data_IF_415379638313
#
_entry.id   IF_415379638313
#
_cell.length_a   1.000
_cell.length_b   1.000
_cell.length_c   1.000
_cell.angle_alpha   90.00
_cell.angle_beta   90.00
_cell.angle_gamma   90.00
#
_symmetry.space_group_name_H-M   'P 1'
#
loop_
_entity.id
_entity.type
_entity.pdbx_description
1 polymer ?
#
# COMPACT_ATOMS: atom_id res chain seq x y z
N UNK A 1 3.39 21.40 -13.52
CA UNK A 1 4.01 21.83 -13.12
C UNK A 1 4.55 20.92 -11.87
N UNK A 2 5.79 21.10 -10.79
CA UNK A 2 5.83 19.90 -9.74
C UNK A 2 5.44 20.57 -8.21
N UNK A 3 5.31 20.31 -7.51
CA UNK A 3 4.31 21.04 -6.19
C UNK A 3 5.12 19.79 -5.42
N UNK A 4 5.76 21.11 -4.18
CA UNK A 4 6.58 20.87 -2.83
C UNK A 4 6.72 21.93 -1.73
N UNK A 5 8.15 21.20 -1.43
CA UNK A 5 8.98 20.18 -1.38
C UNK A 5 8.39 18.95 -0.52
N UNK A 6 7.14 19.17 0.37
CA UNK A 6 6.52 18.04 0.86
C UNK A 6 4.93 18.26 1.21
N UNK A 7 4.46 17.14 2.34
CA UNK A 7 2.99 17.25 2.02
C UNK A 7 3.04 18.14 3.12
N UNK A 8 1.61 18.48 3.33
CA UNK A 8 0.59 19.02 4.51
C UNK A 8 1.17 20.22 4.47
N UNK A 9 1.77 20.94 5.73
CA UNK A 9 2.12 22.21 5.53
C UNK A 9 3.59 22.94 5.43
N UNK A 10 3.73 21.49 4.84
CA UNK A 10 5.41 21.66 4.10
C UNK A 10 5.51 22.24 2.39
N UNK A 11 4.04 21.50 1.74
CA UNK A 11 3.58 21.71 0.86
C UNK A 11 3.26 22.87 0.00
N UNK A 12 1.91 22.51 -0.56
CA UNK A 12 1.54 23.83 -1.48
C UNK A 12 2.18 25.03 -2.56
N UNK A 13 3.24 24.94 -2.54
CA UNK A 13 4.84 25.57 -3.71
C UNK A 13 4.72 25.08 -4.80
N UNK A 14 5.18 25.59 -5.61
CA UNK A 14 5.41 25.62 -7.05
C UNK A 14 6.84 25.25 -7.07
N UNK A 15 7.50 24.21 -6.95
CA UNK A 15 9.05 23.92 -6.83
C UNK A 15 9.25 24.02 -8.45
N UNK A 16 8.84 23.64 -9.42
CA UNK A 16 9.66 23.79 -10.61
C UNK A 16 8.25 23.80 -11.63
N UNK A 17 8.08 24.86 -12.77
CA UNK A 17 7.24 24.63 -13.60
C UNK A 17 8.24 25.22 -15.25
N UNK A 18 7.92 24.19 -16.08
CA UNK A 18 8.18 24.51 -17.24
C UNK A 18 8.02 22.89 -18.27
N UNK A 19 8.87 23.38 -19.26
CA UNK A 19 9.18 21.80 -19.46
C UNK A 19 9.63 20.62 -19.30
N UNK A 20 9.81 19.07 -19.57
CA UNK A 20 10.15 18.28 -18.59
C UNK A 20 11.59 18.19 -18.37
N UNK A 21 12.39 18.62 -19.67
CA UNK A 21 13.70 19.17 -19.78
C UNK A 21 14.41 20.24 -18.17
N UNK A 22 12.96 20.86 -18.21
CA UNK A 22 13.22 22.31 -17.25
C UNK A 22 12.83 21.74 -15.83
N UNK A 23 12.02 20.59 -15.92
CA UNK A 23 11.64 19.93 -14.55
C UNK A 23 12.73 18.90 -14.38
N UNK A 24 13.42 18.41 -14.96
CA UNK A 24 14.36 17.07 -14.95
C UNK A 24 16.06 17.99 -14.21
N UNK A 25 16.22 19.15 -14.95
CA UNK A 25 16.93 19.99 -14.50
C UNK A 25 16.93 21.04 -13.19
N UNK A 26 15.68 20.60 -12.97
CA UNK A 26 15.60 21.76 -11.39
C UNK A 26 16.05 21.17 -10.11
N UNK A 27 16.97 21.71 -9.55
CA UNK A 27 17.66 20.97 -8.17
C UNK A 27 16.57 20.63 -7.05
N UNK A 28 15.63 21.81 -7.29
CA UNK A 28 14.51 22.16 -6.24
C UNK A 28 13.44 21.08 -6.29
N UNK A 29 13.07 20.21 -7.48
CA UNK A 29 11.94 19.34 -7.80
C UNK A 29 12.44 17.63 -7.65
N UNK A 30 11.37 17.50 -6.77
CA UNK A 30 11.73 16.21 -5.91
C UNK A 30 11.90 15.14 -7.11
N UNK A 31 10.64 15.35 -8.31
CA UNK A 31 10.16 14.67 -8.85
C UNK A 31 11.24 14.32 -10.16
N UNK A 32 12.22 15.69 -10.59
CA UNK A 32 13.01 15.28 -11.40
C UNK A 32 13.84 14.42 -11.67
N UNK A 33 14.70 13.77 -10.33
CA UNK A 33 15.43 13.07 -10.21
C UNK A 33 14.62 11.83 -10.35
N UNK A 34 13.80 11.62 -10.08
CA UNK A 34 13.06 10.01 -10.51
C UNK A 34 12.62 9.93 -11.92
N UNK A 35 12.26 11.04 -12.90
CA UNK A 35 12.24 11.01 -14.56
C UNK A 35 13.45 11.06 -15.08
N UNK A 36 14.78 11.36 -14.42
CA UNK A 36 15.95 11.39 -15.04
C UNK A 36 16.41 9.97 -14.67
N UNK A 37 15.68 8.70 -13.87
CA UNK A 37 16.10 7.88 -13.88
C UNK A 37 17.39 8.01 -12.40
N UNK A 38 17.81 9.02 -12.45
CA UNK A 38 18.84 9.12 -10.84
C UNK A 38 17.96 8.45 -9.44
N UNK A 39 17.16 8.64 -9.28
CA UNK A 39 16.34 8.01 -7.94
C UNK A 39 15.26 6.94 -8.84
N UNK A 40 14.97 5.65 -8.14
CA UNK A 40 14.11 4.84 -8.47
C UNK A 40 13.62 4.08 -7.42
N UNK A 41 12.58 3.21 -7.87
CA UNK A 41 11.89 2.99 -6.35
C UNK A 41 12.93 1.43 -6.09
N UNK A 42 13.39 1.38 -4.70
CA UNK A 42 14.19 0.44 -4.40
C UNK A 42 14.00 -0.90 -4.04
N UNK A 43 14.60 -1.68 -5.34
CA UNK A 43 14.21 -3.18 -4.85
C UNK A 43 15.06 -3.99 -3.80
N UNK A 44 13.90 -4.77 -3.05
CA UNK A 44 14.80 -5.52 -1.95
C UNK A 44 15.14 -7.19 -2.27
N UNK A 45 16.15 -7.01 -2.53
CA UNK A 45 17.44 -8.05 -2.71
C UNK A 45 17.45 -9.24 -1.83
N UNK A 46 17.13 -8.57 -0.62
CA UNK A 46 17.65 -9.82 0.55
C UNK A 46 16.35 -10.98 0.75
N UNK A 47 15.45 -10.95 0.13
CA UNK A 47 14.45 -12.22 0.22
C UNK A 47 15.37 -13.02 -0.41
N UNK A 48 14.73 -14.64 -0.39
CA UNK A 48 15.05 -15.54 -1.01
C UNK A 48 13.88 -15.63 -2.10
N UNK A 49 14.50 -16.22 -3.20
CA UNK A 49 13.29 -16.49 -4.46
C UNK A 49 12.94 -17.72 -3.73
N UNK A 50 11.41 -18.13 -4.53
CA UNK A 50 10.51 -18.77 -4.55
C UNK A 50 10.74 -19.51 -5.42
N UNK A 51 11.29 -19.70 -6.10
CA UNK A 51 11.95 -20.35 -7.63
C UNK A 51 13.55 -20.63 -7.17
N UNK A 52 13.91 -21.65 -7.45
CA UNK A 52 15.45 -21.65 -7.61
C UNK A 52 15.66 -21.57 -9.14
N UNK A 53 16.52 -20.22 -9.32
CA UNK A 53 16.55 -19.74 -10.72
C UNK A 53 17.50 -20.51 -11.65
N UNK A 54 18.09 -21.32 -11.40
CA UNK A 54 19.35 -22.52 -11.89
C UNK A 54 18.02 -23.45 -12.31
N UNK A 55 17.53 -24.60 -11.52
CA UNK A 55 16.72 -25.60 -11.45
C UNK A 55 15.85 -25.19 -11.76
N UNK A 56 15.28 -24.20 -11.86
CA UNK A 56 13.61 -23.53 -12.41
C UNK A 56 12.63 -24.64 -11.24
N UNK A 57 13.29 -25.04 -10.03
CA UNK A 57 12.17 -25.91 -9.43
C UNK A 57 11.91 -24.32 -8.02
N UNK A 58 10.89 -24.94 -7.46
CA UNK A 58 10.36 -24.60 -6.20
C UNK A 58 11.40 -25.07 -5.09
N UNK A 59 11.35 -23.91 -4.30
CA UNK A 59 12.20 -24.24 -3.40
C UNK A 59 11.30 -25.13 -1.71
N UNK A 60 12.35 -25.87 -1.24
CA UNK A 60 11.64 -26.90 0.10
C UNK A 60 11.37 -25.75 1.20
N UNK A 61 9.97 -25.62 1.66
CA UNK A 61 9.26 -25.12 2.55
C UNK A 61 8.88 -23.80 2.86
N UNK A 62 8.32 -23.58 1.06
CA UNK A 62 7.06 -22.11 0.35
C UNK A 62 5.74 -23.16 0.84
N UNK A 63 5.03 -21.97 1.77
CA UNK A 63 3.37 -22.64 2.08
C UNK A 63 2.71 -21.77 0.95
N UNK A 64 1.63 -22.56 0.74
CA UNK A 64 0.79 -21.87 -0.52
C UNK A 64 -0.50 -21.87 0.25
N UNK A 65 -1.23 -20.48 -0.44
CA UNK A 65 -2.89 -20.64 -0.36
C UNK A 65 -3.34 -20.69 -1.92
N UNK A 66 -3.94 -21.51 -2.38
CA UNK A 66 -4.62 -21.78 -3.74
C UNK A 66 -5.90 -21.52 -3.63
N UNK A 67 -6.49 -21.02 -4.91
CA UNK A 67 -8.06 -20.79 -4.71
C UNK A 67 -8.49 -21.42 -5.69
N UNK A 68 -9.49 -22.87 -5.56
CA UNK A 68 -9.78 -23.56 -6.75
C UNK A 68 -11.03 -23.40 -7.63
N UNK A 69 -10.84 -23.29 -8.75
CA UNK A 69 -11.80 -23.26 -9.98
C UNK A 69 -12.64 -21.58 -9.67
N UNK A 70 -12.00 -20.84 -9.30
CA UNK A 70 -12.92 -19.33 -9.07
C UNK A 70 -13.43 -18.46 -10.28
N UNK A 71 -14.75 -18.60 -10.09
CA UNK A 71 -16.09 -18.21 -11.18
C UNK A 71 -16.31 -17.58 -10.68
N UNK A 72 -16.37 -16.31 -9.83
CA UNK A 72 -17.04 -15.14 -9.59
C UNK A 72 -17.20 -14.20 -10.96
N UNK A 73 -18.04 -13.53 -10.74
CA UNK A 73 -17.92 -12.57 -12.49
C UNK A 73 -17.29 -13.15 -13.83
N UNK A 74 -16.62 -12.75 -13.97
CA UNK A 74 -16.19 -12.88 -15.27
C UNK A 74 -15.42 -14.34 -14.80
N UNK A 75 -14.49 -14.06 -13.90
CA UNK A 75 -13.56 -15.50 -13.80
C UNK A 75 -13.68 -16.65 -14.58
N UNK A 76 -12.83 -17.42 -15.17
CA UNK A 76 -13.27 -18.48 -16.10
C UNK A 76 -12.50 -19.75 -15.41
N UNK A 77 -13.31 -20.08 -14.09
CA UNK A 77 -12.99 -21.45 -13.55
C UNK A 77 -11.34 -21.77 -13.50
N UNK A 78 -10.75 -20.69 -12.89
CA UNK A 78 -9.27 -20.59 -12.98
C UNK A 78 -8.64 -21.35 -11.37
N UNK A 79 -7.65 -22.39 -11.58
CA UNK A 79 -6.98 -22.66 -10.15
C UNK A 79 -6.14 -21.18 -9.98
N UNK A 80 -5.70 -20.91 -8.62
CA UNK A 80 -4.76 -19.78 -8.68
C UNK A 80 -4.04 -20.27 -7.41
N UNK A 81 -2.33 -20.28 -7.25
CA UNK A 81 -1.78 -20.20 -5.58
C UNK A 81 -0.88 -18.84 -5.69
N UNK A 82 -0.92 -18.63 -4.50
CA UNK A 82 -0.32 -17.90 -3.58
C UNK A 82 0.69 -18.35 -2.66
N UNK A 83 2.24 -17.92 -2.68
CA UNK A 83 3.06 -18.19 -1.78
C UNK A 83 2.98 -17.25 -0.37
N UNK A 84 2.30 -17.60 0.62
CA UNK A 84 2.40 -17.74 2.04
C UNK A 84 3.85 -16.71 2.20
N UNK A 85 3.57 -15.71 3.27
CA UNK A 85 4.88 -14.99 3.51
C UNK A 85 5.60 -14.16 2.53
N UNK A 86 4.96 -13.94 1.84
CA UNK A 86 5.87 -13.27 0.37
C UNK A 86 4.93 -12.26 0.09
N UNK A 87 5.47 -10.59 0.02
CA UNK A 87 4.79 -9.72 -1.19
C UNK A 87 4.31 -10.42 -3.00
N UNK A 88 3.32 -10.44 -2.76
CA UNK A 88 2.41 -10.87 -4.52
C UNK A 88 1.45 -9.71 -5.01
N UNK A 89 1.80 -9.57 -6.18
CA UNK A 89 0.94 -8.48 -7.07
C UNK A 89 0.16 -9.44 -7.38
N UNK A 90 -1.21 -8.85 -7.99
CA UNK A 90 -2.38 -9.26 -8.85
C UNK A 90 -2.26 -8.46 -9.55
N UNK A 91 -1.71 -8.67 -11.34
CA UNK A 91 -2.06 -7.45 -12.36
C UNK A 91 -2.76 -7.97 -13.11
N UNK A 92 -2.87 -7.01 -14.30
CA UNK A 92 -3.59 -7.68 -15.80
C UNK A 92 -4.81 -5.96 -15.40
N UNK A 93 -4.87 -6.32 -17.11
CA UNK A 93 -6.11 -4.90 -17.46
C UNK A 93 -7.38 -4.29 -16.83
N UNK A 94 -7.50 -3.63 -16.36
CA UNK A 94 -9.55 -3.08 -15.83
C UNK A 94 -10.40 -4.39 -16.36
N UNK A 95 -11.10 -4.59 -15.02
CA UNK A 95 -12.36 -5.31 -15.44
C UNK A 95 -11.31 -7.13 -16.08
N UNK A 96 -10.29 -7.29 -15.65
CA UNK A 96 -9.57 -8.45 -16.20
C UNK A 96 -10.17 -9.98 -14.88
N UNK A 97 -10.62 -9.20 -14.16
CA UNK A 97 -11.45 -10.09 -12.51
C UNK A 97 -10.22 -9.92 -11.85
N UNK A 98 -9.48 -9.50 -11.19
CA UNK A 98 -8.24 -9.38 -9.93
C UNK A 98 -9.52 -8.65 -8.63
N UNK A 99 -9.96 -7.77 -8.60
CA UNK A 99 -10.95 -7.52 -7.53
C UNK A 99 -11.86 -8.20 -7.26
N UNK A 100 -12.12 -9.29 -8.79
CA UNK A 100 -13.20 -10.32 -8.12
C UNK A 100 -12.50 -11.72 -7.47
N UNK A 101 -11.32 -11.74 -7.46
CA UNK A 101 -10.12 -12.97 -7.52
C UNK A 101 -10.09 -12.40 -5.55
N UNK A 102 -9.39 -11.48 -5.74
CA UNK A 102 -8.57 -10.68 -4.45
C UNK A 102 -9.93 -10.76 -3.44
N UNK A 103 -10.71 -9.35 -3.52
CA UNK A 103 -11.78 -8.95 -2.59
C UNK A 103 -13.25 -9.88 -3.17
N UNK A 104 -13.64 -10.43 -3.92
CA UNK A 104 -14.65 -10.91 -4.43
C UNK A 104 -14.83 -12.17 -3.64
N UNK A 105 -13.72 -13.24 -3.80
CA UNK A 105 -13.64 -14.57 -3.27
C UNK A 105 -12.66 -14.54 -2.23
N UNK A 106 -11.05 -14.49 -1.77
CA UNK A 106 -10.37 -15.19 -1.56
C UNK A 106 -10.47 -13.90 0.09
N UNK A 107 -10.74 -12.54 0.26
CA UNK A 107 -11.17 -11.87 1.54
C UNK A 107 -11.93 -12.50 1.95
N UNK A 108 -13.16 -12.11 1.21
CA UNK A 108 -14.55 -12.72 2.30
C UNK A 108 -14.35 -14.87 2.48
N UNK A 109 -13.78 -14.69 1.56
CA UNK A 109 -13.25 -16.63 2.07
C UNK A 109 -13.16 -16.68 3.82
N UNK A 110 -11.76 -16.03 3.48
CA UNK A 110 -10.98 -16.02 4.66
C UNK A 110 -10.94 -15.22 6.15
N UNK A 111 -11.78 -14.16 5.66
CA UNK A 111 -12.48 -13.36 6.72
C UNK A 111 -13.80 -13.99 7.42
N UNK A 112 -14.48 -14.89 6.35
CA UNK A 112 -15.95 -15.12 7.55
C UNK A 112 -15.16 -16.84 7.98
N UNK A 113 -14.54 -17.08 8.11
CA UNK A 113 -13.48 -17.89 8.51
C UNK A 113 -13.05 -17.25 10.08
N UNK A 114 -12.39 -16.57 10.10
CA UNK A 114 -11.68 -15.72 11.26
C UNK A 114 -12.24 -14.65 11.91
N UNK A 115 -13.11 -13.92 11.59
CA UNK A 115 -13.69 -13.18 12.00
C UNK A 115 -15.20 -13.03 12.08
N UNK A 116 -16.13 -14.42 12.21
CA UNK A 116 -17.42 -14.40 12.05
C UNK A 116 -18.24 -13.15 11.18
N UNK A 117 -17.44 -12.71 9.79
CA UNK A 117 -17.93 -11.67 8.76
C UNK A 117 -19.25 -12.73 8.48
N UNK A 118 -20.53 -11.40 8.16
CA UNK A 118 -21.91 -11.95 7.08
C UNK A 118 -20.80 -11.69 5.24
N UNK A 119 -19.79 -11.97 5.12
CA UNK A 119 -19.30 -11.55 3.17
C UNK A 119 -19.53 -13.01 3.18
N UNK A 120 -20.17 -13.05 1.40
CA UNK A 120 -20.72 -14.59 1.36
C UNK A 120 -19.46 -14.15 0.69
N UNK A 121 -18.41 -15.06 0.11
CA UNK A 121 -17.50 -15.34 -1.09
C UNK A 121 -18.15 -15.55 -2.52
N UNK A 122 -17.43 -15.19 -3.25
CA UNK A 122 -17.64 -15.54 -4.66
C UNK A 122 -17.86 -17.02 -4.73
N UNK A 123 -18.12 -17.45 -6.18
CA UNK A 123 -17.86 -18.69 -6.62
C UNK A 123 -16.49 -18.92 -6.56
N UNK A 124 -16.42 -20.05 -6.10
CA UNK A 124 -15.09 -20.59 -6.03
C UNK A 124 -15.45 -22.55 -5.88
N UNK A 125 -14.60 -22.91 -5.96
CA UNK A 125 -14.91 -24.89 -5.61
C UNK A 125 -13.90 -25.01 -3.80
N UNK A 126 -13.11 -24.55 -3.52
CA UNK A 126 -12.34 -24.49 -2.12
C UNK A 126 -11.44 -23.26 -2.44
N UNK A 127 -10.49 -23.10 -0.81
CA UNK A 127 -9.77 -22.58 -0.98
C UNK A 127 -8.97 -23.29 0.10
N UNK A 128 -7.67 -24.15 -0.07
CA UNK A 128 -6.46 -24.64 0.56
C UNK A 128 -5.56 -23.92 1.06
N UNK A 129 -4.81 -24.12 1.92
CA UNK A 129 -4.02 -23.48 3.07
C UNK A 129 -4.39 -21.97 3.58
N UNK A 130 -5.37 -22.02 4.05
CA UNK A 130 -6.11 -21.22 4.62
C UNK A 130 -5.80 -21.28 6.30
N UNK A 131 -5.71 -22.61 6.76
CA UNK A 131 -4.97 -22.94 8.39
C UNK A 131 -4.22 -22.56 8.27
N UNK A 132 -2.95 -22.17 7.49
CA UNK A 132 -1.66 -21.77 7.59
C UNK A 132 -1.62 -19.74 8.66
N UNK A 133 -3.07 -18.96 8.39
CA UNK A 133 -2.91 -18.13 8.09
C UNK A 133 -4.29 -18.08 10.15
N UNK A 134 -4.13 -16.83 10.41
CA UNK A 134 -5.29 -16.79 11.83
C UNK A 134 -5.70 -15.35 11.76
N UNK A 135 -5.59 -14.34 10.70
CA UNK A 135 -6.00 -13.33 10.34
C UNK A 135 -5.67 -12.71 8.76
N UNK A 136 -7.10 -11.94 8.53
CA UNK A 136 -6.55 -11.25 7.22
C UNK A 136 -7.07 -9.90 7.42
N UNK A 137 -6.67 -8.99 6.89
CA UNK A 137 -6.64 -7.77 6.89
C UNK A 137 -6.68 -7.07 5.42
N UNK A 138 -7.69 -6.38 4.91
CA UNK A 138 -8.34 -5.40 4.15
C UNK A 138 -7.98 -4.04 4.19
N UNK A 139 -7.09 -3.32 3.27
CA UNK A 139 -6.38 -1.84 3.39
C UNK A 139 -6.82 -1.26 2.10
N UNK A 140 -7.94 -0.53 2.37
CA UNK A 140 -8.90 -0.10 0.61
C UNK A 140 -8.91 1.57 1.71
N UNK A 141 -8.91 2.01 0.27
CA UNK A 141 -8.81 3.74 0.79
C UNK A 141 -10.42 4.37 1.23
N UNK A 142 -10.89 3.25 1.45
CA UNK A 142 -12.64 4.09 2.24
C UNK A 142 -11.81 4.97 3.57
N UNK A 143 -12.77 5.64 3.61
CA UNK A 143 -12.61 6.45 4.66
C UNK A 143 -12.71 5.67 6.26
N UNK A 144 -11.97 5.94 7.65
CA UNK A 144 -11.55 5.59 8.24
C UNK A 144 -12.94 5.47 8.97
N UNK A 145 -13.73 6.34 9.10
CA UNK A 145 -14.95 6.69 9.67
C UNK A 145 -15.96 8.25 9.19
N UNK A 146 -17.07 8.18 9.32
CA UNK A 146 -17.66 9.25 8.69
C UNK A 146 -17.91 10.61 10.22
N UNK A 147 -17.49 9.74 11.27
CA UNK A 147 -17.60 10.60 12.70
C UNK A 147 -16.38 11.84 12.39
N UNK A 148 -16.90 13.02 13.05
CA UNK A 148 -15.42 14.15 13.79
C UNK A 148 -14.54 13.44 14.77
N UNK A 149 -15.07 12.16 15.30
CA UNK A 149 -14.87 11.68 16.58
C UNK A 149 -13.65 10.19 16.12
N UNK A 150 -13.87 9.91 15.06
CA UNK A 150 -12.59 8.99 14.79
C UNK A 150 -11.28 10.30 14.00
N UNK A 151 -9.94 9.96 14.34
CA UNK A 151 -9.03 10.33 14.04
C UNK A 151 -7.85 9.42 14.05
N UNK A 152 -6.59 9.72 13.11
CA UNK A 152 -5.33 9.04 13.43
C UNK A 152 -5.16 8.65 14.61
N UNK A 153 -5.43 9.04 15.92
CA UNK A 153 -4.84 8.51 17.34
C UNK A 153 -5.97 7.62 17.59
N UNK A 154 -7.21 7.68 17.48
CA UNK A 154 -8.12 6.86 17.65
C UNK A 154 -8.00 5.55 17.27
N UNK A 155 -7.93 5.73 16.11
CA UNK A 155 -7.98 4.18 15.28
C UNK A 155 -6.55 3.88 15.41
N UNK A 156 -5.41 4.47 15.29
CA UNK A 156 -4.39 3.32 15.93
C UNK A 156 -4.17 3.38 17.32
N UNK A 157 -5.11 3.71 18.00
CA UNK A 157 -5.05 3.48 19.56
C UNK A 157 -4.04 4.47 20.40
N UNK A 158 -3.28 5.21 20.08
CA UNK A 158 -2.01 6.07 20.74
C UNK A 158 -2.59 6.63 21.51
N UNK A 159 -3.74 7.20 21.49
CA UNK A 159 -4.42 8.10 22.12
C UNK A 159 -5.02 7.28 23.30
N UNK A 160 -5.37 6.16 23.82
CA UNK A 160 -5.48 5.45 24.55
C UNK A 160 -4.64 5.77 25.82
N UNK A 161 -3.35 5.49 25.43
CA UNK A 161 -1.65 5.79 25.79
C UNK A 161 -1.76 7.20 26.46
N UNK A 162 -2.11 8.17 25.68
CA UNK A 162 -2.13 9.36 25.96
C UNK A 162 -2.47 9.85 26.88
N UNK A 163 -4.10 9.41 26.85
CA UNK A 163 -5.10 9.59 27.99
C UNK A 163 -4.63 8.68 29.55
N UNK A 164 -3.75 7.59 29.46
CA UNK A 164 -3.81 6.82 30.29
C UNK A 164 -2.15 8.03 31.15
N UNK A 165 -1.20 8.75 30.13
CA UNK A 165 -0.47 8.95 30.75
C UNK A 165 -0.83 10.33 31.52
N UNK A 166 -1.78 11.43 30.74
CA UNK A 166 -2.07 12.41 31.09
C UNK A 166 -2.84 12.28 32.78
N UNK A 167 -3.17 11.14 32.83
CA UNK A 167 -4.20 10.67 34.15
C UNK A 167 -3.28 10.56 35.64
N UNK A 168 -1.69 9.90 34.65
CA UNK A 168 -0.61 10.06 35.62
C UNK A 168 -0.66 11.11 36.11
N UNK A 169 -0.42 12.26 35.37
CA UNK A 169 0.18 14.04 35.67
C UNK A 169 -0.54 14.24 36.16
N UNK A 170 -1.92 14.11 36.39
CA UNK A 170 -3.14 14.94 37.60
C UNK A 170 -2.35 14.30 38.94
N UNK A 171 -2.63 15.59 39.58
CA UNK A 171 -1.35 15.64 40.94
C UNK A 171 -2.26 15.28 42.14
N UNK A 172 -3.69 15.69 41.71
CA UNK A 172 -4.84 15.30 42.63
C UNK A 172 -5.75 14.31 42.63
N UNK A 173 -4.97 13.28 41.76
CA UNK A 173 -5.73 11.49 41.33
C UNK A 173 -6.87 11.60 40.96
N UNK A 174 -7.63 12.86 41.22
CA UNK A 174 -9.21 12.73 40.80
C UNK A 174 -9.21 12.96 39.51
N UNK A 175 -8.60 12.60 38.56
CA UNK A 175 -9.03 12.41 36.99
C UNK A 175 -8.20 11.22 36.41
N UNK A 176 -8.58 10.39 36.31
CA UNK A 176 -8.72 8.73 35.35
C UNK A 176 -9.02 9.21 34.04
N UNK A 177 -8.21 7.82 33.34
CA UNK A 177 -8.35 8.08 31.70
C UNK A 177 -9.00 8.28 30.93
N UNK A 178 -10.34 8.21 31.36
CA UNK A 178 -11.95 8.41 30.97
C UNK A 178 -12.26 9.76 31.32
N UNK A 179 -11.58 10.88 32.04
CA UNK A 179 -11.64 12.28 31.37
C UNK A 179 -10.88 12.91 30.64
N UNK A 180 -10.13 12.32 30.30
CA UNK A 180 -9.02 12.28 29.01
C UNK A 180 -9.72 12.11 27.53
N UNK A 181 -10.87 11.25 27.69
CA UNK A 181 -11.32 10.85 26.00
C UNK A 181 -12.66 11.85 25.41
N UNK A 182 -12.60 12.65 24.15
CA UNK A 182 -13.51 13.18 24.06
C UNK A 182 -14.76 12.66 23.48
N UNK A 183 -14.55 11.26 23.58
CA UNK A 183 -15.80 10.57 22.99
C UNK A 183 -16.66 9.79 23.77
N UNK A 184 -16.23 10.16 25.15
CA UNK A 184 -17.39 9.21 25.82
C UNK A 184 -17.07 9.82 27.40
N UNK A 185 -15.94 10.65 27.28
CA UNK A 185 -15.40 10.95 28.61
C UNK A 185 -15.93 12.27 29.48
N UNK A 186 -16.55 12.44 30.99
CA UNK A 186 -17.16 13.35 31.73
C UNK A 186 -16.18 14.83 31.39
N UNK A 187 -14.89 14.85 30.75
CA UNK A 187 -13.96 16.22 30.78
C UNK A 187 -14.22 16.75 29.78
N UNK A 188 -15.25 15.96 28.24
CA UNK A 188 -15.34 16.35 27.17
C UNK A 188 -16.35 17.88 27.79
N UNK A 189 -16.43 18.27 26.06
CA UNK A 189 -16.63 19.85 26.34
C UNK A 189 -18.61 19.62 25.53
N UNK A 190 -19.14 19.56 26.49
CA UNK A 190 -21.04 19.36 27.06
C UNK A 190 -21.65 19.88 25.52
N UNK A 191 -21.02 21.04 25.39
CA UNK A 191 -22.44 21.32 24.41
C UNK A 191 -21.76 21.34 22.57
N UNK A 192 -20.87 20.35 22.74
CA UNK A 192 -20.66 19.65 21.25
C UNK A 192 -20.52 17.76 21.63
N UNK A 193 -20.85 17.66 22.35
CA UNK A 193 -20.49 16.40 22.67
C UNK A 193 -18.75 15.50 22.63
N UNK A 194 -18.12 17.05 22.55
CA UNK A 194 -16.20 16.63 22.69
C UNK A 194 -16.37 16.24 21.13
N UNK A 195 -17.04 16.68 19.97
CA UNK A 195 -16.42 16.38 18.74
C UNK A 195 -16.01 17.91 18.30
N UNK A 196 -16.12 19.09 19.29
CA UNK A 196 -14.96 20.36 19.03
C UNK A 196 -16.31 21.01 17.78
N UNK A 197 -16.53 20.12 16.96
CA UNK A 197 -18.21 20.97 15.78
C UNK A 197 -19.11 20.42 16.23
N UNK A 198 -19.92 21.25 15.61
CA UNK A 198 -21.85 20.95 15.28
C UNK A 198 -21.87 20.80 14.34
N UNK A 199 -22.76 19.64 14.02
CA UNK A 199 -23.33 19.10 12.40
C UNK A 199 -24.87 19.83 12.32
N UNK A 200 -24.77 21.34 11.78
CA UNK A 200 -26.09 21.88 10.65
C UNK A 200 -26.63 20.87 10.37
N UNK A 201 -27.66 19.74 10.29
CA UNK A 201 -28.45 18.86 8.92
C UNK A 201 -28.86 20.62 8.31
N UNK A 202 -28.80 19.83 7.14
CA UNK A 202 -29.39 20.55 5.30
C UNK A 202 -30.52 19.78 4.61
N UNK A 203 -31.66 20.12 4.55
CA UNK A 203 -32.48 19.68 3.74
C UNK A 203 -32.02 18.95 2.26
N UNK A 204 -31.22 19.55 1.52
CA UNK A 204 -30.64 19.86 0.30
C UNK A 204 -29.24 19.48 -0.34
N UNK A 205 -28.60 19.54 1.25
CA UNK A 205 -27.29 20.00 0.81
C UNK A 205 -26.11 18.96 2.01
N UNK A 206 -25.29 18.47 1.51
CA UNK A 206 -24.20 17.60 2.74
C UNK A 206 -24.50 18.42 4.16
N UNK A 207 -24.73 17.68 5.23
CA UNK A 207 -24.38 18.25 5.93
C UNK A 207 -22.97 19.37 6.80
N UNK A 208 -23.06 20.32 7.10
CA UNK A 208 -22.11 21.23 7.38
C UNK A 208 -21.56 21.16 8.81
N UNK A 209 -20.47 21.11 9.42
CA UNK A 209 -19.91 20.91 10.84
C UNK A 209 -18.67 22.20 10.67
N UNK A 210 -19.56 23.14 11.39
CA UNK A 210 -19.45 24.50 12.18
C UNK A 210 -18.20 24.27 13.64
N UNK A 211 -17.83 24.97 13.85
CA UNK A 211 -16.55 24.90 14.93
C UNK A 211 -17.46 25.23 15.95
N UNK A 212 -17.56 24.47 16.88
CA UNK A 212 -18.36 24.60 18.21
C UNK A 212 -18.12 25.92 18.91
N UNK A 213 -18.66 26.83 19.17
CA UNK A 213 -18.62 28.07 19.89
C UNK A 213 -18.20 27.63 21.72
N UNK A 214 -18.60 27.54 22.08
CA UNK A 214 -18.14 27.10 23.49
C UNK A 214 -16.48 26.70 23.69
N UNK A 215 -16.22 25.90 23.03
CA UNK A 215 -15.15 25.44 23.29
C UNK A 215 -13.63 25.54 22.34
N UNK A 216 -14.19 26.28 21.47
CA UNK A 216 -13.54 26.98 20.42
C UNK A 216 -13.07 25.56 19.61
N UNK A 217 -13.25 24.81 19.16
CA UNK A 217 -13.19 23.29 18.35
C UNK A 217 -12.47 22.53 19.62
N UNK A 218 -11.14 22.93 20.57
CA UNK A 218 -10.97 22.32 21.92
C UNK A 218 -11.12 20.99 22.49
N UNK A 219 -12.56 20.22 21.94
CA UNK A 219 -13.10 19.53 22.77
C UNK A 219 -13.40 19.23 24.02
N UNK A 220 -12.78 19.41 25.31
CA UNK A 220 -12.48 19.65 26.57
C UNK A 220 -13.05 20.79 26.97
N UNK A 221 -13.86 20.35 28.01
CA UNK A 221 -13.75 21.92 29.54
C UNK A 221 -12.31 22.22 30.16
N UNK A 222 -12.02 23.55 30.66
CA UNK A 222 -11.29 24.16 30.85
C UNK A 222 -10.18 22.98 31.58
N UNK A 223 -10.84 23.02 33.00
CA UNK A 223 -10.40 22.04 33.78
C UNK A 223 -9.28 20.87 33.46
N UNK A 224 -9.66 20.53 32.23
CA UNK A 224 -8.98 19.16 31.32
C UNK A 224 -7.85 20.01 30.77
N UNK A 225 -7.83 21.02 30.35
CA UNK A 225 -7.02 21.77 29.46
C UNK A 225 -6.06 22.13 30.56
N UNK A 226 -5.99 22.87 31.45
CA UNK A 226 -5.48 22.57 32.54
C UNK A 226 -4.41 21.69 33.07
N UNK A 227 -4.31 20.87 32.88
CA UNK A 227 -3.61 19.75 32.90
C UNK A 227 -2.54 19.23 31.59
N UNK A 228 -0.91 19.76 31.88
CA UNK A 228 -0.24 19.88 31.30
C UNK A 228 0.96 19.13 31.03
N UNK A 229 1.75 18.87 29.65
CA UNK A 229 2.96 17.86 30.11
C UNK A 229 3.63 18.86 28.99
N UNK A 230 4.93 19.23 29.60
CA UNK A 230 6.12 20.35 28.59
C UNK A 230 5.22 20.98 28.15
N UNK A 231 4.31 21.64 29.02
CA UNK A 231 3.59 23.09 28.50
C UNK A 231 2.68 22.79 27.85
N UNK A 232 2.39 21.49 27.15
CA UNK A 232 0.69 21.38 26.33
C UNK A 232 -0.21 20.99 26.54
N UNK A 233 -1.71 20.68 26.72
CA UNK A 233 -2.69 20.50 27.23
C UNK A 233 -2.93 19.09 26.26
N UNK A 234 -3.63 18.37 26.52
CA UNK A 234 -4.09 17.15 25.76
C UNK A 234 -4.84 17.24 24.23
N UNK A 235 -5.49 18.32 24.39
CA UNK A 235 -5.83 19.34 23.25
C UNK A 235 -4.64 19.50 22.34
N UNK A 236 -3.28 20.27 22.82
CA UNK A 236 -2.55 20.86 21.91
C UNK A 236 -1.62 19.42 21.50
N UNK A 237 -1.56 18.52 22.00
CA UNK A 237 -1.40 17.08 21.30
C UNK A 237 -1.93 17.05 19.94
N UNK A 238 -3.29 16.63 20.54
CA UNK A 238 -3.96 16.64 19.01
C UNK A 238 -4.18 17.58 17.97
N UNK A 239 -4.22 18.43 18.44
CA UNK A 239 -3.18 19.41 17.05
C UNK A 239 -2.24 19.56 16.51
N UNK A 240 -0.98 19.18 17.57
CA UNK A 240 -0.15 18.83 16.98
C UNK A 240 0.35 18.11 15.25
N UNK A 241 0.54 17.73 15.29
CA UNK A 241 1.26 16.70 13.87
C UNK A 241 2.09 15.27 14.29
N UNK A 242 2.22 14.35 13.92
CA UNK A 242 2.59 13.30 14.23
C UNK A 242 4.24 13.13 14.98
N UNK A 243 4.74 14.26 14.02
CA UNK A 243 6.41 14.07 14.13
C UNK A 243 6.65 15.35 15.32
N UNK A 244 5.76 16.60 15.89
CA UNK A 244 5.67 17.23 16.82
C UNK A 244 5.47 16.76 17.98
N UNK A 245 4.36 15.59 17.90
CA UNK A 245 3.96 14.50 18.99
C UNK A 245 5.07 13.37 19.58
N UNK A 246 5.86 12.67 18.57
CA UNK A 246 6.65 11.73 18.42
C UNK A 246 8.17 12.60 19.30
N UNK A 247 8.22 13.88 18.83
CA UNK A 247 9.52 14.61 19.72
C UNK A 247 9.39 14.93 21.63
N UNK A 248 7.60 15.00 21.47
CA UNK A 248 7.19 15.51 22.62
C UNK A 248 7.02 14.30 23.78
N UNK A 249 7.01 13.25 23.06
CA UNK A 249 6.99 12.30 23.70
C UNK A 249 7.81 10.94 23.98
N UNK A 250 9.29 11.74 23.36
CA UNK A 250 10.35 10.40 22.94
C UNK A 250 10.87 9.88 24.32
N UNK A 251 10.55 10.15 25.25
CA UNK A 251 10.86 9.73 26.96
C UNK A 251 9.56 8.64 27.03
N UNK A 252 8.84 8.75 26.14
CA UNK A 252 7.90 7.44 26.61
C UNK A 252 7.82 6.63 25.58
N UNK A 253 8.69 5.36 25.44
CA UNK A 253 8.84 4.18 24.61
C UNK A 253 7.74 4.00 24.29
N UNK A 254 6.63 3.58 24.90
CA UNK A 254 5.58 3.12 24.27
C UNK A 254 4.40 4.19 22.91
N UNK A 255 4.55 5.10 23.40
CA UNK A 255 3.77 6.19 22.66
C UNK A 255 4.89 6.52 21.73
N UNK A 256 6.25 6.67 21.87
CA UNK A 256 7.43 7.37 20.64
C UNK A 256 7.00 6.00 19.68
N UNK A 257 7.15 4.67 20.24
CA UNK A 257 7.08 3.84 19.10
C UNK A 257 6.07 3.80 17.98
N UNK A 258 4.52 4.09 18.36
CA UNK A 258 3.57 3.88 17.83
C UNK A 258 3.60 5.32 16.92
N UNK A 259 3.79 6.43 17.62
CA UNK A 259 4.48 7.66 16.75
C UNK A 259 5.15 7.44 15.93
N UNK A 260 6.20 6.52 15.70
CA UNK A 260 7.09 6.61 15.10
C UNK A 260 6.87 5.76 13.62
N UNK A 261 5.95 4.43 14.11
CA UNK A 261 5.50 3.82 12.91
C UNK A 261 4.30 4.56 12.47
N UNK A 262 3.85 5.73 12.57
CA UNK A 262 2.73 6.63 12.13
C UNK A 262 3.68 7.35 11.11
N UNK A 263 4.89 7.86 11.55
CA UNK A 263 5.94 8.87 10.76
C UNK A 263 6.92 7.82 9.64
N UNK A 264 6.62 6.71 9.68
CA UNK A 264 7.35 5.42 9.04
C UNK A 264 6.49 5.45 7.47
N UNK A 265 5.48 5.33 8.09
CA UNK A 265 4.42 5.05 6.88
C UNK A 265 3.78 6.26 6.25
N UNK A 266 4.51 7.80 6.64
CA UNK A 266 4.34 8.97 6.18
C UNK A 266 3.42 10.17 6.47
N UNK A 267 2.76 9.49 7.52
CA UNK A 267 1.93 10.56 8.46
C UNK A 267 2.64 11.39 9.05
N UNK A 268 3.68 11.97 8.82
CA UNK A 268 4.46 12.48 9.82
C UNK A 268 4.11 14.33 10.13
N UNK A 269 3.29 14.65 8.83
CA UNK A 269 2.45 16.23 8.67
C UNK A 269 1.09 15.90 9.35
N UNK A 270 0.02 14.53 9.53
CA UNK A 270 -1.12 14.52 9.81
C UNK A 270 -0.52 15.11 11.60
N UNK A 271 -2.07 16.33 12.06
CA UNK A 271 -2.65 16.10 13.22
C UNK A 271 -3.39 14.73 13.76
N UNK A 272 -2.86 14.50 14.67
CA UNK A 272 -3.28 13.17 15.43
C UNK A 272 -4.97 13.11 15.72
N UNK A 273 -5.37 14.35 16.16
CA UNK A 273 -6.71 14.99 15.96
C UNK A 273 -7.93 15.01 14.28
N UNK A 274 -6.72 15.12 13.94
CA UNK A 274 -7.72 15.41 12.36
C UNK A 274 -8.76 14.40 12.20
N UNK A 275 -10.17 15.11 12.04
CA UNK A 275 -11.15 13.95 11.51
C UNK A 275 -10.90 13.68 10.71
N UNK A 276 -11.88 12.05 10.63
CA UNK A 276 -11.32 11.37 9.55
C UNK A 276 -11.86 11.30 8.00
N UNK A 277 -13.04 12.15 8.04
CA UNK A 277 -13.52 13.04 7.21
C UNK A 277 -12.86 13.76 6.15
N UNK A 278 -11.39 14.35 7.13
CA UNK A 278 -10.92 15.05 5.98
C UNK A 278 -9.33 14.64 5.82
N UNK A 279 -9.86 13.26 5.69
CA UNK A 279 -8.28 12.41 5.72
C UNK A 279 -8.27 12.80 4.07
N UNK A 280 -7.45 12.20 3.47
CA UNK A 280 -7.44 11.74 2.02
C UNK A 280 -7.64 10.27 1.51
N UNK A 281 -7.40 9.70 1.11
CA UNK A 281 -7.72 8.51 0.64
C UNK A 281 -6.75 7.56 1.03
N UNK A 282 -5.32 7.94 0.54
CA UNK A 282 -4.24 7.81 1.00
C UNK A 282 -3.88 7.73 2.54
N UNK A 283 -4.09 8.51 3.00
CA UNK A 283 -3.65 9.01 4.63
C UNK A 283 -4.76 7.94 5.03
N UNK A 284 -6.42 7.88 4.93
CA UNK A 284 -6.56 6.88 5.97
C UNK A 284 -6.37 5.33 5.44
N UNK A 285 -5.77 4.90 3.98
CA UNK A 285 -4.75 3.85 4.03
C UNK A 285 -3.75 3.42 4.97
N UNK A 286 -3.30 5.16 5.24
CA UNK A 286 -1.55 4.57 5.44
C UNK A 286 -2.19 4.94 7.43
N UNK A 287 -3.44 5.03 7.91
CA UNK A 287 -3.27 4.77 9.20
C UNK A 287 -3.90 3.74 9.45
N UNK A 288 -4.32 2.51 8.48
CA UNK A 288 -5.24 2.05 9.06
C UNK A 288 -3.92 0.59 8.95
N UNK A 289 -2.59 1.13 7.94
CA UNK A 289 -1.61 0.33 8.10
C UNK A 289 -0.60 0.61 8.82
N UNK A 290 -0.97 1.60 9.41
CA UNK A 290 0.12 2.02 10.90
C UNK A 290 -0.45 1.45 11.62
N UNK A 291 -2.18 1.30 11.98
CA UNK A 291 -2.15 0.72 13.29
C UNK A 291 -2.03 -0.75 13.26
N UNK A 292 -2.21 -1.70 12.31
CA UNK A 292 -1.74 -2.97 12.04
C UNK A 292 -0.13 -3.20 12.37
N UNK A 293 0.79 -2.22 12.21
CA UNK A 293 2.40 -2.50 12.35
C UNK A 293 2.46 -1.94 13.91
N UNK A 294 1.28 -1.62 14.73
CA UNK A 294 1.62 -1.51 15.63
C UNK A 294 1.42 -2.82 16.58
N UNK A 295 0.59 -3.54 16.36
CA UNK A 295 -0.12 -4.61 17.03
C UNK A 295 0.56 -5.61 16.82
N UNK A 296 1.02 -6.27 18.04
CA UNK A 296 2.00 -7.75 17.86
C UNK A 296 1.67 -8.25 16.64
N UNK A 297 2.57 -8.64 16.06
CA UNK A 297 2.75 -9.63 14.91
C UNK A 297 2.26 -11.00 15.37
N UNK A 298 1.33 -11.84 14.31
CA UNK A 298 0.88 -13.05 14.84
C UNK A 298 2.28 -14.15 13.82
N UNK A 299 2.65 -12.99 12.97
CA UNK A 299 3.43 -14.11 11.55
C UNK A 299 2.58 -14.86 10.93
N UNK A 300 1.06 -14.88 10.68
CA UNK A 300 0.31 -15.87 10.18
C UNK A 300 -1.10 -14.50 9.52
N UNK A 301 -0.79 -13.16 9.35
CA UNK A 301 -1.88 -12.09 8.44
C UNK A 301 -1.78 -12.13 7.47
N UNK A 302 -2.26 -12.18 6.73
CA UNK A 302 -2.90 -11.72 5.24
C UNK A 302 -3.19 -10.58 5.19
N UNK A 303 -2.33 -9.63 4.61
CA UNK A 303 -2.58 -8.26 4.11
C UNK A 303 -3.07 -8.37 2.36
N UNK A 304 -4.61 -7.72 2.53
CA UNK A 304 -5.06 -7.44 1.02
C UNK A 304 -4.66 -5.87 0.70
N UNK A 305 -4.82 -5.38 -0.15
CA UNK A 305 -4.57 -4.10 -0.87
C UNK A 305 -4.92 -3.87 -1.62
N UNK A 306 -5.58 -2.57 -1.94
CA UNK A 306 -6.15 -2.51 -3.66
C UNK A 306 -5.56 -1.30 -3.96
N UNK A 307 -4.47 -0.83 -5.12
CA UNK A 307 -4.38 -0.11 -5.92
C UNK A 307 -3.66 0.77 -4.37
N UNK A 308 -2.56 0.13 -3.48
CA UNK A 308 -1.83 1.05 -2.83
C UNK A 308 -1.05 2.14 -3.04
N UNK A 309 -0.91 2.18 -4.00
CA UNK A 309 -0.01 3.50 -5.28
C UNK A 309 -0.76 4.30 -5.56
N UNK A 310 -2.20 4.63 -5.93
CA UNK A 310 -2.90 5.35 -6.36
C UNK A 310 -2.77 6.56 -5.83
N UNK A 311 -2.45 7.45 -7.11
CA UNK A 311 -1.85 9.04 -6.01
C UNK A 311 -1.27 9.20 -5.20
N UNK A 312 0.18 8.11 -5.64
CA UNK A 312 1.24 8.52 -4.49
C UNK A 312 2.04 8.78 -5.20
N UNK A 313 3.11 9.80 -4.54
CA UNK A 313 4.33 10.49 -5.43
C UNK A 313 5.67 8.88 -5.50
N UNK A 314 6.48 9.45 -6.30
CA UNK A 314 7.56 8.04 -6.18
C UNK A 314 8.44 8.00 -4.89
N UNK A 315 8.68 8.76 -3.99
CA UNK A 315 9.16 9.04 -2.48
C UNK A 315 8.50 8.06 -1.61
N UNK A 316 6.56 8.14 -2.07
CA UNK A 316 6.43 7.80 -0.99
C UNK A 316 5.64 6.28 -1.29
N UNK A 317 5.83 5.99 -2.60
CA UNK A 317 5.96 4.60 -2.97
C UNK A 317 7.19 4.08 -2.26
N UNK A 318 7.82 4.38 -2.10
CA UNK A 318 9.77 4.22 -1.60
C UNK A 318 9.51 3.52 -0.28
N UNK A 319 8.39 4.34 0.58
CA UNK A 319 8.11 4.35 2.13
C UNK A 319 7.13 3.02 2.27
N UNK A 320 6.15 3.10 1.56
CA UNK A 320 5.39 2.43 1.08
C UNK A 320 6.18 0.63 0.89
N UNK A 321 6.62 0.84 0.42
CA UNK A 321 7.23 -0.57 0.20
C UNK A 321 8.21 -1.20 1.20
N UNK A 322 9.05 -0.44 1.78
CA UNK A 322 9.66 -0.41 2.75
C UNK A 322 8.80 -1.31 4.05
N UNK A 323 7.23 -0.04 4.12
CA UNK A 323 6.47 -0.54 5.16
C UNK A 323 5.82 -2.28 4.65
N UNK A 324 5.29 -2.60 3.45
CA UNK A 324 5.33 -3.91 2.93
C UNK A 324 6.22 -4.76 3.20
N UNK A 325 7.23 -4.79 3.28
CA UNK A 325 8.44 -5.79 2.88
C UNK A 325 8.55 -5.78 4.40
N UNK A 326 8.40 -5.01 5.36
CA UNK A 326 8.40 -4.95 6.86
C UNK A 326 7.62 -5.90 7.47
N UNK A 327 6.71 -5.65 6.90
CA UNK A 327 4.97 -6.63 7.13
C UNK A 327 5.50 -8.03 6.68
N UNK A 328 6.06 -8.43 5.28
CA UNK A 328 6.53 -9.57 5.34
C UNK A 328 7.55 -10.25 5.72
N UNK A 329 8.71 -9.60 6.07
CA UNK A 329 9.78 -9.96 7.22
C UNK A 329 8.95 -10.57 8.55
N UNK A 330 8.49 -9.93 8.91
CA UNK A 330 7.62 -10.38 9.62
C UNK A 330 6.78 -11.80 9.72
N UNK A 331 7.42 -12.18 9.13
CA UNK A 331 6.27 -13.90 8.28
C UNK A 331 4.59 -13.42 7.67
N UNK A 332 4.42 -12.04 7.61
CA UNK A 332 3.11 -12.09 7.05
C UNK A 332 2.83 -12.12 5.82
N UNK A 333 1.87 -12.23 5.04
CA UNK A 333 1.69 -12.47 3.42
C UNK A 333 1.28 -11.23 3.00
N UNK A 334 1.23 -10.67 2.01
CA UNK A 334 0.82 -9.24 1.76
C UNK A 334 0.39 -9.37 0.04
N UNK A 335 -0.86 -9.30 -0.43
CA UNK A 335 -1.42 -8.96 -1.59
C UNK A 335 -1.51 -7.89 -1.99
N UNK A 336 -1.39 -7.45 -3.10
CA UNK A 336 -1.52 -6.40 -3.48
C UNK A 336 -2.21 -6.16 -4.82
N UNK A 337 -3.61 -5.25 -5.26
CA UNK A 337 -3.78 -5.36 -6.92
C UNK A 337 -3.12 -4.39 -7.35
N UNK A 338 -2.44 -3.98 -8.16
CA UNK A 338 -1.78 -3.13 -8.47
C UNK A 338 -1.24 -2.80 -10.24
N UNK A 339 -1.65 -1.78 -10.45
CA UNK A 339 -0.72 -1.42 -11.66
C UNK A 339 0.63 -0.69 -12.23
N UNK A 340 0.86 -0.09 -11.26
CA UNK A 340 2.44 0.61 -11.37
C UNK A 340 3.38 -0.54 -11.25
N UNK A 341 4.06 -0.35 -12.78
CA UNK A 341 5.02 -1.43 -12.90
C UNK A 341 6.22 -1.58 -11.72
N UNK A 342 6.83 0.08 -11.63
CA UNK A 342 8.02 -0.10 -10.30
C UNK A 342 7.74 -0.10 -9.09
N UNK A 343 6.38 -0.76 -8.64
CA UNK A 343 6.20 -1.71 -7.93
C UNK A 343 6.25 -3.74 -7.92
N UNK A 344 5.54 -3.65 -8.95
CA UNK A 344 5.69 -4.89 -9.41
C UNK A 344 6.78 -5.62 -10.10
N UNK A 345 7.31 -4.96 -10.07
CA UNK A 345 8.85 -5.18 -10.37
C UNK A 345 9.40 -5.87 -9.15
N UNK A 346 9.21 -5.17 -8.09
CA UNK A 346 9.66 -5.35 -6.46
C UNK A 346 9.00 -6.41 -5.39
N UNK A 347 8.02 -7.06 -6.25
CA UNK A 347 7.24 -8.55 -6.02
C UNK A 347 7.99 -9.66 -5.38
N UNK A 348 7.77 -10.29 -4.99
CA UNK A 348 8.42 -11.65 -4.67
C UNK A 348 7.32 -12.29 -5.86
N UNK A 349 6.57 -12.08 -5.96
CA UNK A 349 5.51 -13.27 -7.33
C UNK A 349 4.34 -12.45 -7.58
N UNK A 350 3.92 -12.68 -9.01
CA UNK A 350 3.14 -12.09 -9.54
C UNK A 350 1.80 -13.27 -10.05
N UNK A 351 0.77 -12.80 -10.08
CA UNK A 351 -0.53 -13.25 -10.72
C UNK A 351 -0.97 -12.08 -11.52
N UNK A 352 -1.10 -12.40 -12.84
CA UNK A 352 -1.51 -12.10 -14.21
C UNK A 352 -3.25 -12.12 -14.73
N UNK A 353 -3.43 -11.73 -14.60
CA UNK A 353 -5.67 -11.67 -14.77
C UNK A 353 -5.53 -11.28 -16.56
N UNK A 354 -6.02 -12.29 -17.64
CA UNK A 354 -6.66 -10.80 -18.80
C UNK A 354 -7.51 -12.39 -19.78
N UNK A 355 -6.68 -12.54 -21.01
CA UNK A 355 -5.38 -11.01 -21.84
C UNK A 355 -6.80 -10.03 -21.71
N UNK A 356 -7.58 -9.73 -21.68
CA UNK A 356 -8.83 -8.76 -21.90
C UNK A 356 -9.30 -8.29 -20.65
N UNK A 357 -10.00 -7.28 -20.96
CA UNK A 357 -10.97 -7.03 -19.32
C UNK A 357 -13.02 -7.53 -20.21
N UNK A 358 -13.36 -7.32 -18.87
CA UNK A 358 -15.34 -8.20 -19.22
C UNK A 358 -15.23 -9.80 -19.73
N UNK A 359 -15.60 -9.77 -20.53
CA UNK A 359 -16.01 -11.24 -20.79
C UNK A 359 -14.66 -12.31 -21.71
N UNK A 360 -13.93 -11.23 -22.22
CA UNK A 360 -12.87 -11.54 -22.74
C UNK A 360 -11.83 -11.99 -21.54
N UNK A 361 -11.78 -11.86 -20.29
CA UNK A 361 -10.93 -11.92 -19.38
C UNK A 361 -11.46 -12.87 -18.38
N UNK A 362 -10.70 -12.68 -17.41
CA UNK A 362 -10.90 -13.69 -16.28
C UNK A 362 -9.88 -15.01 -16.64
N UNK A 363 -8.86 -14.81 -17.73
CA UNK A 363 -8.11 -15.70 -17.33
C UNK A 363 -6.66 -15.83 -16.67
N UNK A 364 -6.38 -16.89 -16.14
CA UNK A 364 -5.09 -16.56 -15.54
C UNK A 364 -3.99 -17.01 -16.60
N UNK A 365 -3.27 -15.83 -16.46
CA UNK A 365 -2.11 -16.07 -18.52
C UNK A 365 -1.18 -15.39 -17.47
N UNK A 366 -0.57 -15.80 -16.38
CA UNK A 366 1.12 -15.80 -15.66
C UNK A 366 0.87 -16.24 -14.41
N UNK A 367 1.93 -16.82 -13.75
CA UNK A 367 1.93 -16.88 -12.30
C UNK A 367 3.65 -17.39 -12.30
N UNK A 368 4.34 -16.38 -11.40
CA UNK A 368 5.61 -16.62 -11.55
C UNK A 368 6.05 -15.24 -10.58
N UNK A 369 7.72 -15.16 -10.54
CA UNK A 369 8.68 -14.42 -10.41
C UNK A 369 8.64 -13.08 -11.05
N UNK A 370 9.01 -11.87 -11.04
CA UNK A 370 9.36 -11.06 -12.43
C UNK A 370 9.93 -10.94 -13.08
N UNK A 371 11.06 -11.63 -12.43
CA UNK A 371 11.89 -12.12 -13.96
C UNK A 371 11.27 -12.95 -14.96
N UNK A 372 10.57 -14.01 -13.95
CA UNK A 372 10.21 -15.10 -15.10
C UNK A 372 9.29 -14.62 -16.09
N UNK A 373 8.11 -13.59 -15.64
CA UNK A 373 7.09 -12.79 -16.40
C UNK A 373 8.17 -11.85 -17.68
N UNK A 374 8.93 -11.42 -17.54
CA UNK A 374 10.08 -10.44 -17.98
C UNK A 374 10.78 -11.42 -19.31
N UNK A 375 10.83 -12.38 -18.92
CA UNK A 375 11.64 -13.81 -19.86
C UNK A 375 10.48 -14.70 -20.73
N UNK A 376 9.61 -14.62 -20.01
CA UNK A 376 8.10 -15.15 -21.09
C UNK A 376 8.08 -13.93 -21.59
N UNK A 377 7.52 -12.84 -21.44
CA UNK A 377 7.52 -11.56 -22.61
C UNK A 377 8.55 -11.98 -23.90
N UNK A 378 9.63 -11.82 -23.43
CA UNK A 378 10.98 -11.50 -24.44
C UNK A 378 10.86 -13.41 -25.51
N UNK A 379 10.31 -14.15 -24.63
CA UNK A 379 10.08 -15.64 -25.37
C UNK A 379 8.83 -15.12 -26.73
N UNK A 380 7.28 -15.09 -25.93
CA UNK A 380 6.34 -14.29 -27.28
C UNK A 380 6.59 -13.30 -28.23
N UNK A 381 7.65 -12.10 -27.89
CA UNK A 381 8.23 -11.25 -28.84
C UNK A 381 9.13 -11.89 -30.08
N UNK A 382 10.15 -13.04 -29.67
CA UNK A 382 10.91 -13.27 -30.48
C UNK A 382 10.07 -14.66 -31.65
N UNK A 383 9.09 -15.43 -31.13
CA UNK A 383 8.39 -16.18 -32.29
C UNK A 383 7.08 -16.02 -32.66
N UNK A 384 6.70 -14.79 -32.77
CA UNK A 384 5.93 -14.34 -34.04
C UNK A 384 4.89 -14.87 -34.46
N UNK A 385 4.34 -15.78 -33.40
CA UNK A 385 2.88 -16.82 -33.74
C UNK A 385 2.21 -17.15 -32.78
N UNK A 386 1.18 -17.28 -32.14
CA UNK A 386 0.55 -18.11 -31.51
C UNK A 386 0.72 -19.35 -31.38
N UNK A 387 0.95 -19.89 -32.45
CA UNK A 387 0.58 -21.26 -33.19
C UNK A 387 2.02 -22.17 -32.47
N UNK A 388 3.85 -21.25 -32.46
CA UNK A 388 4.77 -21.93 -31.84
C UNK A 388 5.03 -21.31 -30.34
N UNK A 389 4.30 -21.00 -29.55
CA UNK A 389 4.22 -21.10 -28.07
C UNK A 389 3.47 -22.47 -27.42
N UNK A 390 2.14 -22.15 -27.89
CA UNK A 390 1.80 -23.80 -27.61
C UNK A 390 2.38 -24.71 -27.80
N UNK A 391 3.06 -25.41 -28.23
CA UNK A 391 4.15 -26.40 -29.04
C UNK A 391 4.86 -26.46 -27.59
N UNK A 392 5.35 -25.59 -27.28
CA UNK A 392 6.77 -25.27 -26.59
C UNK A 392 6.74 -25.71 -24.85
N UNK A 393 5.95 -24.83 -25.05
CA UNK A 393 5.50 -24.43 -23.17
C UNK A 393 4.77 -25.67 -22.68
N UNK A 394 5.12 -25.97 -21.55
CA UNK A 394 4.62 -27.47 -21.01
C UNK A 394 3.67 -26.26 -19.57
N UNK A 395 3.49 -25.41 -19.69
CA UNK A 395 2.62 -24.39 -18.90
C UNK A 395 1.26 -24.26 -19.19
N UNK A 396 0.26 -24.82 -18.31
CA UNK A 396 -0.95 -24.53 -18.84
C UNK A 396 -1.92 -23.01 -19.05
N UNK A 397 -1.15 -21.74 -18.39
CA UNK A 397 -1.69 -20.63 -18.45
C UNK A 397 -0.55 -19.91 -19.29
N UNK A 398 0.44 -20.67 -19.95
CA UNK A 398 1.32 -19.40 -20.97
C UNK A 398 0.21 -19.61 -22.57
N UNK A 399 -0.92 -19.92 -22.98
CA UNK A 399 -1.95 -19.27 -23.75
C UNK A 399 -2.13 -17.99 -24.17
N UNK A 400 -2.08 -17.14 -23.43
CA UNK A 400 -2.54 -15.29 -23.77
C UNK A 400 -1.54 -15.06 -23.65
N UNK A 401 -1.58 -13.58 -24.02
CA UNK A 401 -0.57 -12.58 -23.77
C UNK A 401 -0.85 -11.72 -22.72
N UNK A 402 0.18 -11.23 -22.40
CA UNK A 402 0.01 -10.60 -20.97
C UNK A 402 0.75 -8.95 -21.28
N UNK A 403 -0.16 -8.15 -20.82
CA UNK A 403 0.34 -6.80 -21.37
C UNK A 403 1.36 -6.23 -20.15
N UNK A 404 0.76 -6.73 -18.95
CA UNK A 404 2.17 -6.49 -17.94
C UNK A 404 3.36 -6.90 -18.28
N UNK A 405 3.41 -8.31 -19.00
CA UNK A 405 4.78 -8.99 -19.28
C UNK A 405 5.59 -8.07 -20.13
N UNK A 406 4.45 -7.43 -21.37
CA UNK A 406 4.87 -7.15 -22.12
C UNK A 406 5.48 -5.64 -22.36
N UNK A 407 4.80 -4.74 -21.04
CA UNK A 407 5.15 -3.63 -20.23
C UNK A 407 6.60 -3.52 -19.66
N UNK A 408 6.67 -4.54 -19.06
CA UNK A 408 7.72 -4.89 -17.64
C UNK A 408 9.25 -5.04 -18.39
N UNK A 409 9.10 -5.93 -19.76
CA UNK A 409 10.18 -5.63 -20.81
C UNK A 409 10.21 -4.67 -21.40
N UNK A 410 9.42 -3.94 -21.80
CA UNK A 410 9.55 -2.72 -22.75
C UNK A 410 10.30 -1.16 -21.29
N UNK A 411 10.13 -1.78 -20.68
CA UNK A 411 10.09 -0.81 -19.47
C UNK A 411 11.84 -1.33 -18.90
N UNK A 412 12.28 -2.28 -19.12
CA UNK A 412 13.50 -2.70 -18.54
C UNK A 412 14.35 -2.80 -19.94
N UNK A 413 14.26 -2.40 -21.17
CA UNK A 413 15.25 -2.47 -22.23
C UNK A 413 15.60 -1.03 -22.33
N UNK A 414 14.63 0.27 -22.18
CA UNK A 414 14.27 1.77 -21.45
C UNK A 414 15.41 1.89 -20.57
N UNK A 415 15.84 1.49 -19.91
CA UNK A 415 16.71 2.06 -18.40
C UNK A 415 18.11 0.95 -18.70
N UNK A 416 17.80 0.07 -19.35
CA UNK A 416 19.74 -0.72 -19.67
C UNK A 416 19.96 0.24 -20.50
N UNK A 417 19.71 0.60 -21.25
CA UNK A 417 19.83 1.76 -22.38
C UNK A 417 20.17 3.17 -21.78
N UNK A 418 20.09 3.59 -21.22
CA UNK A 418 20.03 5.05 -20.15
C UNK A 418 21.31 4.50 -18.80
N UNK A 419 21.35 3.38 -18.39
CA UNK A 419 22.50 3.46 -17.49
C UNK A 419 23.98 2.30 -17.63
N UNK A 420 24.57 2.89 -18.17
CA UNK A 420 25.94 1.85 -18.55
C UNK A 420 26.18 0.88 -18.15
N UNK A 421 25.74 0.17 -18.41
CA UNK A 421 25.52 -1.51 -17.43
C UNK A 421 26.92 -2.06 -18.06
N UNK A 422 27.80 -2.53 -16.88
CA UNK A 422 29.29 -3.02 -17.02
C UNK A 422 29.19 -4.79 -16.80
N UNK A 423 28.24 -5.16 -17.73
CA UNK A 423 28.82 -6.63 -18.06
C UNK A 423 27.53 -7.02 -19.09
N UNK A 424 28.19 -6.48 -20.54
CA UNK A 424 28.15 -8.12 -21.27
C UNK A 424 28.37 -7.46 -22.61
N UNK A 425 29.49 -8.36 -22.42
CA UNK A 425 30.72 -8.18 -23.84
C UNK A 425 30.18 -8.79 -25.31
N UNK A 426 30.06 -7.50 -25.87
CA UNK A 426 29.35 -7.58 -27.03
C UNK A 426 30.06 -9.07 -28.21
N UNK A 427 28.78 -10.00 -28.30
CA UNK A 427 29.81 -10.80 -29.15
C UNK A 427 29.86 -10.43 -30.54
N UNK A 428 30.90 -10.52 -30.46
CA UNK A 428 31.53 -10.45 -31.79
C UNK A 428 31.50 -11.67 -32.72
N UNK A 429 30.46 -12.23 -33.59
CA UNK A 429 30.28 -13.07 -34.77
C UNK A 429 29.31 -12.20 -35.21
N UNK A 430 29.48 -11.55 -36.64
CA UNK A 430 29.00 -11.35 -37.47
C UNK A 430 29.11 -9.78 -38.42
N UNK A 431 30.87 -10.21 -38.86
CA UNK A 431 31.15 -9.48 -39.94
C UNK A 431 32.26 -10.54 -41.11
N UNK A 432 32.08 -11.28 -41.67
CA UNK A 432 32.74 -11.56 -42.42
C UNK A 432 31.58 -11.82 -44.03
N UNK A 433 32.17 -11.26 -45.01
CA UNK A 433 31.69 -11.96 -46.38
C UNK A 433 30.60 -10.92 -46.49
N UNK A 434 30.62 -9.68 -47.77
CA UNK A 434 30.81 -9.42 -49.40
C UNK A 434 31.64 -8.58 -49.74
N UNK A 435 32.80 -8.55 -50.02
CA UNK A 435 33.66 -7.80 -51.26
C UNK A 435 32.74 -8.03 -52.54
N UNK A 436 32.57 -6.88 -52.67
CA UNK A 436 31.95 -6.80 -54.30
C UNK A 436 33.41 -5.74 -54.88
N UNK A 437 33.72 -6.18 -55.98
CA UNK A 437 35.08 -5.18 -57.09
C UNK A 437 34.17 -4.84 -57.76
N UNK A 438 34.57 -3.19 -57.79
CA UNK A 438 34.32 -2.52 -59.06
C UNK A 438 34.72 -3.11 -60.34
N UNK A 439 32.83 -3.11 -61.30
CA UNK A 439 33.95 -3.27 -62.75
C UNK A 439 33.45 -1.91 -63.66
N UNK A 440 34.21 -1.61 -64.33
CA UNK A 440 34.64 -0.76 -65.19
C UNK A 440 33.45 -0.18 -66.22
#
# INVERSE_FOLDING_TARGET
CDFGPGAGPLGGRIVAQGTLEQIVGNPNSITGPYLKGSKSIQIDNTRPEIIDPVSMREKPGVKWLTVHQAAHNTLKKIDVAFPLEHLIAVTGPSGSGKSSLVQGILYPAIASRFHRSNLIPGIHARIEGVDQLNKVMQVDQSPLGNSPSSTPATYTGVFDLIRQFYANQSESGVYHSSYFSFNAGPGRCTACDGLGKRCIEMHFLPDVWIQCEVCQGKRYQDRVLAIKYRGHSINDVLESTTAEALELFEDQTKIARMLSVMCDVGLSYVKLGQSAPTLSGGEAQRVKLAAELVRPTTGKTLFVLDEPTTGLHFDDINKLMKVLNRLVDQGNSVIIIEHNLEVIRNVDWIVDLGPEAGRQGGHLVFEGSPQAMIDHARTCHQHGSEKELLKKHTLPWARHPSYTAEALAQWESIRVDEVGSPNRKPNKKSAASTRKKPKK
#
